data_IF_685935102097
#
_entry.id   IF_685935102097
#
_cell.length_a   1.000
_cell.length_b   1.000
_cell.length_c   1.000
_cell.angle_alpha   90.00
_cell.angle_beta   90.00
_cell.angle_gamma   90.00
#
_symmetry.space_group_name_H-M   'P 1'
#
loop_
_entity.id
_entity.type
_entity.pdbx_description
1 polymer ?
#
# COMPACT_ATOMS: atom_id res chain seq x y z
N UNK A 1 12.57 10.16 -37.51
CA UNK A 1 10.77 9.63 -38.94
C UNK A 1 9.98 8.30 -38.22
N UNK A 2 10.75 7.55 -37.31
CA UNK A 2 9.21 6.91 -36.53
C UNK A 2 9.45 6.62 -35.09
N UNK A 3 11.28 7.19 -34.52
CA UNK A 3 11.55 6.89 -33.86
C UNK A 3 11.08 8.56 -32.75
N UNK A 4 10.96 9.30 -33.28
CA UNK A 4 10.64 10.56 -33.07
C UNK A 4 9.50 10.63 -31.86
N UNK A 5 8.50 9.75 -32.08
CA UNK A 5 7.40 9.00 -31.10
C UNK A 5 7.87 8.72 -29.91
N UNK A 6 9.16 7.92 -29.80
CA UNK A 6 9.48 7.51 -28.70
C UNK A 6 9.59 8.24 -27.48
N UNK A 7 9.85 9.70 -27.70
CA UNK A 7 10.05 10.90 -26.39
C UNK A 7 8.83 10.62 -26.06
N UNK A 8 7.97 11.23 -26.45
CA UNK A 8 6.70 11.72 -26.53
C UNK A 8 6.00 10.44 -25.40
N UNK A 9 6.07 8.80 -26.21
CA UNK A 9 5.28 7.76 -25.07
C UNK A 9 6.43 7.55 -24.18
N UNK A 10 7.86 7.82 -24.10
CA UNK A 10 8.49 7.85 -22.22
C UNK A 10 7.89 8.60 -22.09
N UNK A 11 7.64 10.42 -22.33
CA UNK A 11 7.34 10.87 -20.95
C UNK A 11 5.72 10.36 -20.75
N UNK A 12 4.86 9.63 -21.44
CA UNK A 12 3.33 9.63 -21.32
C UNK A 12 3.63 8.35 -20.18
N UNK A 13 4.51 7.48 -20.15
CA UNK A 13 4.87 6.09 -19.60
C UNK A 13 5.23 6.15 -18.82
N UNK A 14 6.29 7.37 -18.19
CA UNK A 14 6.71 7.97 -16.90
C UNK A 14 5.70 8.64 -16.11
N UNK A 15 5.14 9.67 -16.51
CA UNK A 15 4.25 10.44 -16.16
C UNK A 15 2.44 9.74 -15.81
N UNK A 16 2.90 8.80 -15.89
CA UNK A 16 1.61 7.20 -15.35
C UNK A 16 2.24 6.54 -14.96
N UNK A 17 3.58 6.24 -15.11
CA UNK A 17 4.04 5.28 -13.91
C UNK A 17 4.38 5.88 -12.63
N UNK A 18 4.26 7.07 -12.66
CA UNK A 18 4.70 7.85 -10.79
C UNK A 18 3.51 7.46 -10.15
N UNK A 19 2.44 7.69 -10.40
CA UNK A 19 1.25 7.20 -9.32
C UNK A 19 1.01 6.13 -9.30
N UNK A 20 1.34 5.14 -9.71
CA UNK A 20 1.76 3.46 -9.59
C UNK A 20 2.93 3.43 -8.76
N UNK A 21 3.77 4.00 -9.08
CA UNK A 21 5.16 3.92 -7.64
C UNK A 21 4.56 4.95 -6.48
N UNK A 22 3.76 6.01 -6.62
CA UNK A 22 3.78 6.53 -5.61
C UNK A 22 3.43 5.72 -4.57
N UNK A 23 2.06 5.64 -5.05
CA UNK A 23 0.77 4.98 -4.20
C UNK A 23 1.45 3.71 -4.07
N UNK A 24 2.26 2.70 -4.39
CA UNK A 24 2.34 1.63 -3.52
C UNK A 24 3.62 2.34 -2.07
N UNK A 25 4.45 2.59 -2.84
CA UNK A 25 5.31 3.50 -1.43
C UNK A 25 4.62 4.33 -0.31
N UNK A 26 3.27 5.05 -0.45
CA UNK A 26 2.83 5.42 -0.14
C UNK A 26 1.92 3.79 1.21
N UNK A 27 1.28 3.25 0.66
CA UNK A 27 0.34 2.07 1.09
C UNK A 27 1.71 1.97 1.71
N UNK A 28 3.23 1.01 1.65
CA UNK A 28 3.95 0.13 2.30
C UNK A 28 3.97 1.39 3.64
N UNK A 29 4.47 2.33 3.32
CA UNK A 29 4.66 3.56 3.91
C UNK A 29 3.46 3.83 5.72
N UNK A 30 2.49 3.66 5.12
CA UNK A 30 1.25 3.96 6.39
C UNK A 30 0.79 2.78 6.98
N UNK A 31 1.31 1.84 6.39
CA UNK A 31 0.54 0.20 7.01
C UNK A 31 1.94 -0.39 7.29
N UNK A 32 2.97 -0.11 8.21
CA UNK A 32 3.80 -0.71 8.60
C UNK A 32 4.61 -1.13 7.90
N UNK A 33 4.86 -0.92 6.71
CA UNK A 33 5.68 -1.94 5.65
C UNK A 33 5.22 -3.21 5.20
N UNK A 34 4.00 -3.38 5.22
CA UNK A 34 3.16 -3.90 4.41
C UNK A 34 2.10 -3.90 3.47
N UNK A 35 1.56 -4.45 3.05
CA UNK A 35 0.60 -3.75 1.57
C UNK A 35 -0.70 -3.51 2.68
N UNK A 36 -1.61 -2.38 1.96
CA UNK A 36 -2.63 -2.05 2.43
C UNK A 36 -3.87 -3.85 2.30
N UNK A 37 -4.44 -3.36 3.36
CA UNK A 37 -5.17 -4.50 3.39
C UNK A 37 -6.62 -4.23 2.64
N UNK A 38 -7.38 -4.92 1.69
CA UNK A 38 -8.14 -4.37 1.26
C UNK A 38 -9.52 -5.10 1.40
N UNK A 39 -10.56 -4.58 2.09
CA UNK A 39 -11.91 -5.30 3.24
C UNK A 39 -13.06 -4.79 1.84
N UNK A 40 -13.00 -6.23 1.11
CA UNK A 40 -13.96 -6.28 -0.15
C UNK A 40 -15.20 -6.92 0.42
N UNK A 41 -14.93 -7.65 1.19
CA UNK A 41 -16.49 -8.48 2.19
C UNK A 41 -16.49 -7.65 3.58
N UNK A 42 -17.81 -7.83 3.67
CA UNK A 42 -17.99 -7.62 5.47
C UNK A 42 -17.28 -8.26 6.32
N UNK A 43 -16.88 -9.65 6.07
CA UNK A 43 -15.94 -10.65 6.92
C UNK A 43 -14.49 -10.23 7.04
N UNK A 44 -14.11 -9.21 5.91
CA UNK A 44 -12.74 -8.88 5.74
C UNK A 44 -12.71 -7.57 6.77
N UNK A 45 -13.63 -6.52 7.01
CA UNK A 45 -13.92 -5.31 7.56
C UNK A 45 -13.95 -6.26 9.07
N UNK A 46 -15.00 -6.77 9.09
CA UNK A 46 -14.94 -7.12 10.95
C UNK A 46 -13.54 -7.94 11.58
N UNK A 47 -12.81 -8.31 10.83
CA UNK A 47 -11.54 -9.34 10.81
C UNK A 47 -10.29 -7.94 11.13
N UNK A 48 -10.14 -6.73 10.76
CA UNK A 48 -9.41 -6.02 10.50
C UNK A 48 -10.05 -4.83 11.79
N UNK A 49 -11.10 -4.53 11.74
CA UNK A 49 -11.47 -4.78 13.30
C UNK A 49 -11.30 -4.55 14.30
N UNK A 50 -10.92 -6.36 14.38
CA UNK A 50 -10.18 -7.05 15.48
C UNK A 50 -9.10 -6.63 15.37
N UNK A 51 -8.32 -6.63 14.23
CA UNK A 51 -7.30 -6.52 14.42
C UNK A 51 -6.65 -5.47 15.20
N UNK A 52 -7.79 -4.37 14.86
CA UNK A 52 -7.19 -2.83 15.47
C UNK A 52 -7.92 -2.55 16.51
N UNK A 53 -8.71 -3.58 17.54
CA UNK A 53 -8.94 -3.31 18.97
C UNK A 53 -7.82 -4.17 19.55
N UNK A 54 -7.48 -5.11 19.10
CA UNK A 54 -6.30 -6.22 19.44
C UNK A 54 -5.03 -5.33 19.75
N UNK A 55 -4.83 -4.40 18.52
CA UNK A 55 -3.65 -3.57 18.33
C UNK A 55 -2.93 -2.65 19.64
N UNK A 56 -3.91 -2.54 20.76
CA UNK A 56 -3.92 -1.88 21.49
C UNK A 56 -3.63 -0.40 21.43
N UNK A 57 -3.10 -0.19 20.06
CA UNK A 57 -2.27 1.40 19.73
C UNK A 57 -3.24 1.69 18.67
N UNK A 58 -4.60 1.36 18.76
CA UNK A 58 -5.65 1.35 17.79
C UNK A 58 -5.26 1.76 16.16
N UNK A 59 -4.06 0.70 15.76
CA UNK A 59 -4.05 0.94 14.81
C UNK A 59 -3.92 -0.56 13.82
N UNK A 60 -4.78 -1.06 12.87
CA UNK A 60 -5.06 -2.41 12.38
C UNK A 60 -3.65 -3.05 12.01
N UNK A 61 -2.81 -2.40 11.02
CA UNK A 61 -1.65 -2.41 10.30
C UNK A 61 -0.47 -3.38 11.68
N UNK A 62 -0.61 -2.94 13.05
CA UNK A 62 0.45 -3.54 14.08
C UNK A 62 -0.25 -5.00 14.56
N UNK A 63 0.29 -6.34 13.76
CA UNK A 63 0.35 -7.64 14.48
C UNK A 63 0.95 -7.77 15.56
N UNK A 64 -0.13 -8.37 16.49
CA UNK A 64 0.81 -8.49 17.85
C UNK A 64 1.12 -10.28 17.67
N UNK A 65 0.98 -11.12 16.55
CA UNK A 65 1.62 -12.11 16.45
C UNK A 65 3.30 -12.34 15.99
N UNK A 66 4.27 -12.40 17.16
CA UNK A 66 5.27 -12.03 17.17
C UNK A 66 5.62 -10.84 16.55
N UNK A 67 6.02 -10.18 17.81
CA UNK A 67 6.76 -8.21 17.92
C UNK A 67 8.38 -8.86 17.57
N UNK A 68 8.17 -8.55 16.05
CA UNK A 68 9.91 -7.95 15.31
C UNK A 68 9.32 -6.78 15.05
N UNK A 69 9.31 -5.58 16.20
CA UNK A 69 9.18 -4.21 15.83
C UNK A 69 10.82 -3.63 15.39
N UNK A 70 10.93 -3.82 14.06
CA UNK A 70 12.15 -2.91 13.54
C UNK A 70 11.73 -1.87 13.89
N UNK A 71 12.09 -1.29 14.79
CA UNK A 71 12.09 0.55 14.78
C UNK A 71 13.66 0.87 14.26
#
# INVERSE_FOLDING_TARGET
MWYEILPGMAIMGVCLSIPGLSTIFMHRWCNGGKEKRIARYPYQWTMMERDRRLSGVNKYYVSKAGSRGIG
#
